data_IF_743710539829
#
_entry.id   IF_743710539829
#
_cell.length_a   1.000
_cell.length_b   1.000
_cell.length_c   1.000
_cell.angle_alpha   90.00
_cell.angle_beta   90.00
_cell.angle_gamma   90.00
#
_symmetry.space_group_name_H-M   'P 1'
#
loop_
_entity.id
_entity.type
_entity.pdbx_description
1 polymer ?
#
# COMPACT_ATOMS: atom_id res chain seq x y z
N UNK A 1 32.43 -1.88 5.12
CA UNK A 1 31.97 -0.68 4.24
C UNK A 1 30.06 -1.43 4.48
N UNK A 2 29.66 -0.33 4.31
CA UNK A 2 28.06 -0.32 4.18
C UNK A 2 27.65 -1.57 3.92
N UNK A 3 27.36 -3.01 4.49
CA UNK A 3 26.21 -3.29 3.90
C UNK A 3 24.39 -3.15 4.69
N UNK A 4 24.97 -2.70 5.49
CA UNK A 4 23.40 -2.39 6.19
C UNK A 4 22.60 -1.21 5.59
N UNK A 5 22.98 -0.71 4.97
CA UNK A 5 22.45 0.52 4.27
C UNK A 5 21.21 0.81 3.42
N UNK A 6 20.68 -0.29 3.37
CA UNK A 6 19.24 -0.61 3.02
C UNK A 6 18.24 -1.04 4.44
N UNK A 7 18.34 -1.62 5.18
CA UNK A 7 17.78 -2.33 6.32
C UNK A 7 17.46 -1.32 7.54
N UNK A 8 16.24 -1.26 7.64
CA UNK A 8 15.56 -0.80 8.81
C UNK A 8 14.95 -0.96 9.68
N UNK A 9 15.65 -0.79 11.69
CA UNK A 9 15.32 -0.99 12.50
C UNK A 9 13.81 -1.87 12.35
N UNK A 10 12.57 -0.58 12.07
CA UNK A 10 11.65 -0.73 12.62
C UNK A 10 10.97 0.07 11.14
N UNK A 11 9.27 -0.07 10.95
CA UNK A 11 8.77 0.76 10.00
C UNK A 11 8.54 2.40 10.23
N UNK A 12 8.37 2.40 11.36
CA UNK A 12 8.82 3.91 11.59
C UNK A 12 10.29 4.88 10.86
N UNK A 13 11.19 4.09 11.07
CA UNK A 13 12.25 4.59 10.50
C UNK A 13 12.17 4.17 9.10
N UNK A 14 11.29 3.47 8.30
CA UNK A 14 11.35 3.32 6.90
C UNK A 14 10.67 4.27 6.35
N UNK A 15 9.26 4.59 6.99
CA UNK A 15 8.71 5.81 6.36
C UNK A 15 9.72 7.30 6.77
N UNK A 16 10.70 7.28 7.37
CA UNK A 16 10.81 8.39 8.14
C UNK A 16 12.36 8.67 6.56
N UNK A 17 12.48 7.23 6.27
CA UNK A 17 14.04 6.85 5.45
C UNK A 17 13.21 7.28 3.92
N UNK A 18 11.87 6.84 3.76
CA UNK A 18 11.60 6.86 2.75
C UNK A 18 11.18 8.30 1.73
N UNK A 19 11.14 8.99 2.94
CA UNK A 19 11.26 11.02 2.80
C UNK A 19 9.57 11.26 2.47
N UNK A 20 8.57 10.24 2.47
CA UNK A 20 6.95 10.54 3.06
C UNK A 20 6.88 11.88 3.17
N UNK A 21 5.67 12.47 2.68
CA UNK A 21 5.19 13.73 2.57
C UNK A 21 3.60 13.79 2.90
N UNK A 22 3.10 14.73 3.48
CA UNK A 22 1.81 14.54 3.11
C UNK A 22 0.88 14.86 1.62
N UNK A 23 0.22 14.59 1.55
CA UNK A 23 -0.09 14.77 -0.40
C UNK A 23 0.61 13.61 -1.15
N UNK A 24 1.41 12.96 -0.69
CA UNK A 24 1.91 11.70 -1.53
C UNK A 24 0.92 10.47 -1.61
N UNK A 25 1.81 10.16 -2.38
CA UNK A 25 1.18 8.30 -2.94
C UNK A 25 1.57 7.44 -2.54
N UNK A 26 0.96 6.21 -1.96
CA UNK A 26 1.69 4.67 -1.06
C UNK A 26 0.91 3.93 -1.79
N UNK A 27 1.66 2.91 -2.09
CA UNK A 27 0.43 1.70 -2.83
C UNK A 27 1.12 0.49 -2.18
N UNK A 28 0.61 -0.49 -2.31
CA UNK A 28 0.73 -2.01 -1.86
C UNK A 28 -0.02 -3.03 -2.80
N UNK A 29 0.26 -4.38 -2.61
CA UNK A 29 -0.20 -5.69 -3.61
C UNK A 29 -0.89 -6.06 -2.63
N UNK A 30 -2.02 -6.84 -3.03
CA UNK A 30 -2.87 -7.69 -2.96
C UNK A 30 -2.84 -9.28 -2.66
N UNK A 31 -1.25 -9.63 -2.68
CA UNK A 31 -1.07 -10.82 -2.91
C UNK A 31 -1.26 -11.81 -1.83
N UNK A 32 -1.47 -11.73 -0.78
CA UNK A 32 -1.78 -11.93 0.75
C UNK A 32 -3.05 -12.46 0.79
N UNK A 33 -4.18 -11.53 -0.04
CA UNK A 33 -5.63 -12.08 0.15
C UNK A 33 -6.25 -11.30 1.33
N UNK A 34 -6.98 -11.84 2.26
CA UNK A 34 -7.32 -11.80 3.15
C UNK A 34 -6.50 -11.91 4.32
N UNK A 35 -5.27 -12.11 4.37
CA UNK A 35 -4.49 -12.21 5.51
C UNK A 35 -3.42 -11.29 5.30
N UNK A 36 -3.74 -10.36 4.35
CA UNK A 36 -2.94 -9.45 4.57
C UNK A 36 -2.83 -8.32 5.93
N UNK A 37 -1.28 -8.37 6.40
CA UNK A 37 -1.26 -7.47 7.54
C UNK A 37 -0.80 -6.29 7.35
N UNK A 38 -0.19 -5.94 5.87
CA UNK A 38 0.91 -4.90 5.78
C UNK A 38 0.40 -3.40 5.34
N UNK A 39 -0.78 -3.37 4.87
CA UNK A 39 -1.42 -2.33 4.70
C UNK A 39 -2.30 -1.61 5.82
N UNK A 40 -2.47 -2.73 7.25
CA UNK A 40 -2.95 -2.06 8.34
C UNK A 40 -2.10 -1.85 8.78
N UNK A 41 -0.83 -2.40 9.11
CA UNK A 41 0.46 -2.25 9.70
C UNK A 41 1.37 -1.08 9.39
N UNK A 42 1.39 -0.13 7.94
CA UNK A 42 1.94 0.67 7.39
C UNK A 42 0.74 1.65 7.78
N UNK A 43 -0.45 1.57 7.61
CA UNK A 43 -1.28 2.83 8.26
C UNK A 43 -1.47 3.43 9.38
N UNK A 44 -1.49 1.91 10.03
CA UNK A 44 -1.38 2.88 11.34
C UNK A 44 -0.45 3.46 12.10
N UNK A 45 1.41 2.99 11.35
CA UNK A 45 2.59 4.02 11.70
C UNK A 45 2.15 5.19 10.92
N UNK A 46 1.63 5.25 9.74
CA UNK A 46 1.54 6.91 9.14
C UNK A 46 0.52 7.60 9.80
N UNK A 47 -0.07 6.66 10.14
CA UNK A 47 -1.70 7.84 11.20
C UNK A 47 -0.50 8.00 12.45
N UNK A 48 -0.43 7.53 13.08
CA UNK A 48 0.67 7.72 14.39
C UNK A 48 1.63 8.92 14.51
N UNK A 49 2.36 8.59 13.12
CA UNK A 49 3.16 9.74 12.69
C UNK A 49 2.96 11.57 11.99
N UNK A 50 1.63 11.23 12.26
CA UNK A 50 0.98 12.37 11.90
C UNK A 50 0.49 13.22 10.28
N UNK A 51 1.09 12.16 9.85
CA UNK A 51 0.52 12.11 7.72
C UNK A 51 -1.13 12.25 7.57
N UNK A 52 -0.98 12.78 6.56
CA UNK A 52 -2.14 13.16 6.32
C UNK A 52 -2.33 13.78 4.39
N UNK A 53 -3.65 13.15 4.27
CA UNK A 53 -4.41 13.73 2.92
C UNK A 53 -2.93 12.87 1.93
N UNK A 54 -3.10 11.66 2.10
CA UNK A 54 -2.25 10.45 1.21
C UNK A 54 -3.75 10.15 -0.18
N UNK A 55 -2.84 9.86 -0.91
CA UNK A 55 -3.11 8.86 -2.06
C UNK A 55 -2.78 7.40 -1.60
N UNK A 56 -3.63 6.11 -1.37
CA UNK A 56 -3.62 5.06 -1.19
C UNK A 56 -4.26 4.48 -2.61
N UNK A 57 -2.88 3.96 -3.29
CA UNK A 57 -2.96 3.17 -4.51
C UNK A 57 -2.70 2.03 -4.30
N UNK A 58 -3.68 1.16 -3.75
CA UNK A 58 -3.41 -0.64 -3.33
C UNK A 58 -4.13 -1.12 -4.41
N UNK A 59 -3.18 -2.38 -4.99
CA UNK A 59 -3.80 -3.16 -6.10
C UNK A 59 -5.32 -3.53 -5.83
N UNK A 60 -5.20 -3.85 -4.49
CA UNK A 60 -6.57 -4.06 -4.57
C UNK A 60 -7.27 -4.35 -2.68
N UNK A 61 -8.52 -4.02 -2.35
CA UNK A 61 -8.83 -3.68 -0.65
C UNK A 61 -9.80 -5.18 -0.91
N UNK A 62 -9.88 -5.66 0.54
CA UNK A 62 -10.67 -6.76 0.88
C UNK A 62 -11.08 -6.52 2.27
N UNK A 63 -11.89 -7.24 2.69
CA UNK A 63 -12.43 -7.10 4.14
C UNK A 63 -11.49 -6.68 5.53
N UNK A 64 -10.57 -7.59 5.33
CA UNK A 64 -9.25 -7.20 6.36
C UNK A 64 -8.61 -6.01 6.76
N UNK A 65 -9.05 -4.90 5.81
CA UNK A 65 -8.58 -3.85 5.56
C UNK A 65 -9.36 -2.93 6.04
N UNK A 66 -10.85 -3.29 6.80
CA UNK A 66 -11.87 -2.31 7.90
C UNK A 66 -11.44 -1.19 8.70
N UNK A 67 -9.80 -1.43 9.04
CA UNK A 67 -9.07 -0.16 9.91
C UNK A 67 -9.29 1.19 8.91
N UNK A 68 -9.28 0.64 7.40
CA UNK A 68 -9.19 2.12 6.60
C UNK A 68 -10.03 3.03 7.04
N UNK A 69 -11.30 2.72 7.21
CA UNK A 69 -12.10 3.63 7.64
C UNK A 69 -11.43 4.44 8.56
N UNK A 70 -11.32 4.39 9.72
CA UNK A 70 -10.59 5.25 10.76
C UNK A 70 -9.66 6.13 10.16
N UNK A 71 -8.68 5.61 9.74
CA UNK A 71 -7.74 6.26 8.41
C UNK A 71 -8.35 7.17 7.82
N UNK A 72 -9.33 7.08 6.94
CA UNK A 72 -10.01 7.88 6.16
C UNK A 72 -10.66 9.25 7.11
N UNK A 73 -11.70 8.93 7.76
CA UNK A 73 -12.17 10.24 9.18
C UNK A 73 -11.08 10.61 9.52
N UNK A 74 -10.14 10.22 9.68
CA UNK A 74 -8.67 11.21 10.30
C UNK A 74 -8.23 12.06 9.12
N UNK A 75 -8.46 11.63 7.97
CA UNK A 75 -7.94 12.45 6.79
C UNK A 75 -6.18 12.37 6.42
N UNK A 76 -6.09 11.20 6.68
CA UNK A 76 -4.90 10.38 6.79
C UNK A 76 -4.82 9.66 5.31
N UNK A 77 -5.78 9.33 4.74
CA UNK A 77 -6.37 9.00 3.22
C UNK A 77 -7.20 9.69 2.96
N UNK A 78 -7.29 10.30 2.12
CA UNK A 78 -8.06 11.32 1.10
C UNK A 78 -8.47 11.19 -0.38
N UNK A 79 -7.25 9.98 -0.77
CA UNK A 79 -7.62 9.65 -2.15
C UNK A 79 -7.75 7.61 -1.90
N UNK A 80 -8.27 7.43 -2.89
CA UNK A 80 -8.06 5.63 -3.12
C UNK A 80 -7.78 5.46 -4.37
N UNK A 81 -7.15 4.90 -5.31
CA UNK A 81 -6.95 3.88 -6.28
C UNK A 81 -6.97 2.21 -5.97
N UNK A 82 -7.88 1.72 -6.69
CA UNK A 82 -7.96 -0.20 -6.22
C UNK A 82 -8.73 -0.55 -7.78
N UNK A 83 -8.52 -2.18 -7.43
CA UNK A 83 -8.77 -2.35 -8.45
C UNK A 83 -10.43 -3.14 -8.03
N UNK A 84 -10.32 -3.57 -6.26
CA UNK A 84 -11.62 -3.97 -5.98
C UNK A 84 -11.34 -3.37 -4.29
N UNK A 85 -12.97 -3.30 -3.93
CA UNK A 85 -13.32 -2.57 -2.54
C UNK A 85 -14.49 -3.52 -2.19
N UNK A 86 -14.08 -3.98 -0.60
CA UNK A 86 -15.12 -5.33 0.34
C UNK A 86 -15.23 -4.85 1.04
N UNK A 87 -16.16 -5.04 1.84
CA UNK A 87 -16.42 -5.95 3.56
C UNK A 87 -17.32 -3.92 4.10
N UNK A 88 -16.54 -3.94 4.87
CA UNK A 88 -16.79 -2.63 5.33
C UNK A 88 -16.47 -1.30 5.27
N UNK A 89 -15.17 -1.42 4.91
CA UNK A 89 -14.42 -0.15 3.90
C UNK A 89 -15.26 0.15 2.76
N UNK A 90 -16.28 -0.98 2.01
CA UNK A 90 -16.95 -0.61 0.28
C UNK A 90 -18.51 -0.13 1.03
N UNK A 91 -18.87 -0.22 2.30
CA UNK A 91 -20.32 0.15 2.88
C UNK A 91 -20.11 1.31 3.47
N UNK A 92 -18.83 1.50 3.79
CA UNK A 92 -19.03 3.14 4.27
C UNK A 92 -18.30 4.03 3.10
N UNK A 93 -17.92 4.14 2.27
CA UNK A 93 -17.58 4.43 1.05
C UNK A 93 -18.64 5.13 0.75
N UNK A 94 -19.81 3.86 0.36
CA UNK A 94 -20.96 3.58 -0.25
C UNK A 94 -21.84 4.81 0.67
N UNK A 95 -21.74 4.52 1.66
CA UNK A 95 -22.24 5.91 2.14
C UNK A 95 -21.79 7.68 2.61
N UNK A 96 -20.47 7.54 1.99
CA UNK A 96 -20.25 8.96 1.66
C UNK A 96 -19.27 9.17 2.73
N UNK A 97 -18.19 8.34 3.06
CA UNK A 97 -16.71 8.47 3.74
C UNK A 97 -16.03 8.78 3.12
N UNK A 98 -15.87 8.96 1.59
CA UNK A 98 -14.89 9.79 1.16
C UNK A 98 -15.38 10.80 0.15
N UNK A 99 -14.82 11.84 0.71
CA UNK A 99 -15.30 13.15 -0.75
C UNK A 99 -15.14 13.17 -1.53
N UNK A 100 -13.99 12.28 -2.28
CA UNK A 100 -13.12 12.59 -3.43
C UNK A 100 -13.69 11.10 -4.13
N UNK A 101 -14.44 10.97 -5.03
CA UNK A 101 -14.83 9.46 -5.50
C UNK A 101 -13.29 8.42 -5.44
N UNK A 102 -13.72 7.01 -5.64
CA UNK A 102 -12.94 5.95 -5.15
C UNK A 102 -12.18 5.83 -6.81
N UNK A 103 -11.19 5.49 -7.03
CA UNK A 103 -10.81 5.86 -8.54
C UNK A 103 -10.72 3.84 -8.56
N UNK A 104 -12.14 3.32 -9.59
CA UNK A 104 -11.60 1.84 -9.65
C UNK A 104 -11.49 1.50 -11.00
N UNK A 105 -10.18 0.64 -10.94
CA UNK A 105 -9.32 -0.18 -12.28
C UNK A 105 -8.99 -1.12 -12.61
N UNK A 106 -9.36 -1.59 -13.65
CA UNK A 106 -8.81 -3.08 -14.17
C UNK A 106 -7.30 -3.12 -13.24
N UNK A 107 -7.12 -4.85 -12.80
CA UNK A 107 -5.55 -4.97 -13.50
C UNK A 107 -4.80 -4.17 -14.33
N UNK A 108 -4.57 -4.45 -15.44
CA UNK A 108 -4.46 -4.23 -16.28
C UNK A 108 -4.38 -2.25 -16.97
N UNK A 109 -5.54 -1.86 -16.26
CA UNK A 109 -5.86 -0.60 -16.26
C UNK A 109 -4.91 0.33 -15.28
N UNK A 110 -4.54 -0.66 -14.26
CA UNK A 110 -3.23 0.15 -12.89
C UNK A 110 -2.26 0.29 -13.50
N UNK A 111 -1.73 -0.70 -14.69
CA UNK A 111 -0.71 -0.77 -14.75
C UNK A 111 -0.51 0.54 -15.74
N UNK A 112 -1.50 0.77 -17.02
CA UNK A 112 -1.92 1.63 -17.93
C UNK A 112 -1.35 3.48 -16.84
N UNK A 113 -2.11 3.30 -15.60
CA UNK A 113 -1.95 4.71 -15.14
C UNK A 113 -1.34 4.88 -14.45
N UNK A 114 -0.19 4.02 -13.98
CA UNK A 114 1.33 4.11 -13.67
C UNK A 114 1.91 4.49 -14.91
N UNK A 115 2.13 3.57 -15.48
CA UNK A 115 2.96 4.27 -16.84
C UNK A 115 2.73 5.52 -17.44
N UNK A 116 1.10 5.78 -17.54
CA UNK A 116 1.24 7.09 -17.89
C UNK A 116 1.34 8.50 -17.41
N UNK A 117 1.73 8.25 -16.18
CA UNK A 117 2.03 9.03 -14.90
C UNK A 117 1.06 10.19 -14.54
N UNK A 118 -0.43 9.22 -14.56
CA UNK A 118 -1.62 9.64 -13.97
C UNK A 118 -1.76 9.04 -12.62
N UNK A 119 -1.11 8.23 -12.51
CA UNK A 119 -1.00 7.40 -11.02
C UNK A 119 0.78 7.33 -10.72
N UNK A 120 0.99 8.56 -10.17
CA UNK A 120 2.54 8.34 -9.63
C UNK A 120 2.31 7.67 -8.22
N UNK A 121 3.38 7.02 -7.89
CA UNK A 121 3.66 6.24 -6.54
C UNK A 121 5.25 6.57 -6.03
N UNK A 122 4.80 7.44 -4.97
CA UNK A 122 5.93 8.12 -3.99
C UNK A 122 6.84 7.14 -3.33
N UNK A 123 6.01 6.01 -2.56
CA UNK A 123 6.59 5.29 -2.24
C UNK A 123 5.98 3.84 -2.08
N UNK A 124 6.29 2.91 -2.54
CA UNK A 124 5.60 1.42 -2.00
C UNK A 124 6.25 0.78 -0.79
N UNK A 125 4.94 0.22 -0.37
CA UNK A 125 5.19 -0.89 0.73
C UNK A 125 4.96 -2.19 0.27
N UNK A 126 5.78 -3.41 0.08
CA UNK A 126 5.80 -3.99 -0.77
C UNK A 126 6.04 -5.66 0.19
N UNK A 127 5.24 -6.09 0.78
CA UNK A 127 5.15 -7.24 1.48
C UNK A 127 5.85 -8.63 0.96
N UNK A 128 6.60 -9.40 1.86
CA UNK A 128 7.00 -10.40 0.85
C UNK A 128 7.65 -11.48 2.14
N UNK A 129 7.57 -12.14 1.89
CA UNK A 129 7.94 -13.92 2.77
C UNK A 129 8.82 -13.58 3.11
N UNK A 130 9.97 -13.60 2.20
CA UNK A 130 11.44 -13.60 2.40
C UNK A 130 11.98 -12.86 1.63
N UNK A 131 13.44 -11.67 2.12
CA UNK A 131 14.07 -10.99 1.15
C UNK A 131 15.56 -11.07 1.85
N UNK A 132 16.75 -10.91 0.73
CA UNK A 132 17.94 -10.18 1.80
C UNK A 132 17.85 -9.02 2.21
N UNK A 133 19.54 -9.37 3.08
CA UNK A 133 19.57 -7.92 3.48
C UNK A 133 19.97 -6.60 1.80
N UNK A 134 19.88 -7.16 0.77
CA UNK A 134 20.01 -6.45 -0.39
C UNK A 134 18.63 -5.60 -1.28
N UNK A 135 17.95 -6.39 -1.00
CA UNK A 135 16.41 -6.15 -1.57
C UNK A 135 16.12 -7.44 -2.56
N UNK A 136 16.65 -8.66 -2.73
CA UNK A 136 16.36 -9.50 -3.16
C UNK A 136 14.64 -10.41 -2.83
N UNK A 137 13.80 -10.43 -3.30
CA UNK A 137 12.42 -10.80 -2.59
C UNK A 137 11.99 -12.09 -3.67
N UNK A 138 11.52 -13.01 -2.49
CA UNK A 138 10.54 -13.65 -3.26
C UNK A 138 8.96 -14.43 -2.82
N UNK A 139 8.51 -14.90 -3.69
CA UNK A 139 7.23 -15.47 -2.83
C UNK A 139 7.29 -17.02 -2.56
N UNK A 140 8.28 -17.85 -2.49
CA UNK A 140 8.54 -18.41 -2.60
C UNK A 140 9.05 -19.18 -1.39
N UNK A 141 9.48 -18.75 -0.61
CA UNK A 141 10.22 -19.04 1.04
C UNK A 141 9.99 -18.05 1.66
N UNK A 142 9.15 -18.61 2.88
CA UNK A 142 9.60 -18.30 4.21
C UNK A 142 8.05 -18.37 4.89
N UNK A 143 7.30 -18.35 5.74
CA UNK A 143 6.24 -18.62 5.91
C UNK A 143 4.49 -18.30 5.52
N UNK A 144 4.88 -16.44 4.53
CA UNK A 144 3.68 -16.66 4.28
C UNK A 144 3.64 -16.47 2.97
N UNK A 145 3.96 -17.52 2.36
CA UNK A 145 4.50 -17.88 0.57
C UNK A 145 3.18 -17.47 -0.35
N UNK A 146 3.28 -16.19 -0.81
CA UNK A 146 1.81 -15.95 -1.86
C UNK A 146 2.44 -16.61 -3.23
N UNK A 147 3.41 -17.12 -3.32
CA UNK A 147 3.81 -17.60 -5.08
C UNK A 147 4.09 -16.28 -5.37
N UNK A 148 3.23 -15.92 -7.07
CA UNK A 148 3.50 -15.27 -7.65
C UNK A 148 3.66 -13.62 -6.96
N UNK A 149 4.49 -12.73 -7.17
CA UNK A 149 4.69 -11.22 -7.02
C UNK A 149 4.38 -10.06 -8.27
N UNK A 150 3.21 -10.22 -8.65
CA UNK A 150 3.05 -10.21 -10.25
C UNK A 150 3.18 -8.56 -10.13
N UNK A 151 1.57 -8.18 -9.36
CA UNK A 151 1.07 -6.58 -8.80
C UNK A 151 2.44 -6.09 -7.86
N UNK A 152 3.48 -6.34 -7.35
CA UNK A 152 4.17 -5.65 -6.56
C UNK A 152 5.31 -5.29 -7.36
N UNK A 153 5.45 -6.19 -8.23
CA UNK A 153 6.90 -5.83 -9.27
C UNK A 153 6.37 -4.88 -10.20
N UNK A 154 4.86 -4.49 -10.54
CA UNK A 154 4.73 -3.24 -10.95
C UNK A 154 4.87 -2.01 -10.19
N UNK A 155 5.57 -2.02 -9.21
CA UNK A 155 4.99 -0.76 -8.08
C UNK A 155 6.76 -0.80 -7.57
N UNK A 156 7.59 -1.54 -7.80
CA UNK A 156 9.00 -1.79 -7.53
C UNK A 156 9.63 -1.40 -8.93
N UNK A 157 9.06 -1.08 -10.10
CA UNK A 157 9.97 -0.96 -11.34
C UNK A 157 9.68 0.21 -11.90
N UNK A 158 9.01 0.94 -11.29
CA UNK A 158 8.84 2.76 -11.41
C UNK A 158 9.41 3.65 -10.19
#
# INVERSE_FOLDING_TARGET
KARDRKLCANLEEAIRRSGLQDGMTVSFHHAFRGGDLTVNMVMDVIAKMGFKNLTLASSSLSDCHAPLVEHIRQGVVTRIYTSGLRGPLAEEISRGLLAEPVQIHSHGGRVHLVQSGELNIDVAFLGVPSCDEFGNANGYTGKACCGSLGYAMVDADN
#
